data_IF_891799249632
#
_entry.id   IF_891799249632
#
_cell.length_a   1.000
_cell.length_b   1.000
_cell.length_c   1.000
_cell.angle_alpha   90.00
_cell.angle_beta   90.00
_cell.angle_gamma   90.00
#
_symmetry.space_group_name_H-M   'P 1'
#
loop_
_entity.id
_entity.type
_entity.pdbx_description
1 polymer ?
#
# COMPACT_ATOMS: atom_id res chain seq x y z
N UNK A 1 -24.05 18.29 10.41
CA UNK A 1 -24.56 16.60 10.69
C UNK A 1 -23.78 15.92 9.80
N UNK A 2 -23.43 16.48 7.97
CA UNK A 2 -23.10 15.53 7.42
C UNK A 2 -21.14 15.54 7.92
N UNK A 3 -20.48 16.34 8.54
CA UNK A 3 -18.97 16.38 8.65
C UNK A 3 -18.90 15.47 9.31
N UNK A 4 -19.70 14.41 10.31
CA UNK A 4 -19.31 13.47 11.16
C UNK A 4 -19.12 12.22 10.28
N UNK A 5 -19.63 12.47 9.61
CA UNK A 5 -19.74 10.89 9.12
C UNK A 5 -18.84 10.92 8.01
N UNK A 6 -18.55 11.84 7.77
CA UNK A 6 -16.97 11.98 6.63
C UNK A 6 -15.40 11.77 7.39
N UNK A 7 -15.20 12.66 8.43
CA UNK A 7 -14.51 12.11 9.51
C UNK A 7 -14.15 10.95 9.80
N UNK A 8 -15.14 9.75 10.58
CA UNK A 8 -15.10 9.23 11.10
C UNK A 8 -15.06 7.76 10.39
N UNK A 9 -15.28 8.08 8.44
CA UNK A 9 -14.49 6.83 7.42
C UNK A 9 -13.43 7.66 7.03
N UNK A 10 -13.08 8.72 7.07
CA UNK A 10 -11.28 8.53 7.02
C UNK A 10 -10.23 8.46 7.60
N UNK A 11 -11.20 8.25 9.27
CA UNK A 11 -10.01 7.71 10.55
C UNK A 11 -9.87 5.85 10.10
N UNK A 12 -10.81 5.03 9.80
CA UNK A 12 -10.96 4.10 9.89
C UNK A 12 -10.16 3.71 8.43
N UNK A 13 -10.52 4.40 7.24
CA UNK A 13 -9.07 3.76 6.26
C UNK A 13 -7.69 3.89 6.53
N UNK A 14 -7.30 5.02 7.84
CA UNK A 14 -6.09 5.60 8.13
C UNK A 14 -5.69 3.97 9.16
N UNK A 15 -6.56 3.80 9.81
CA UNK A 15 -6.45 2.25 10.78
C UNK A 15 -6.40 1.20 9.72
N UNK A 16 -7.48 0.72 9.22
CA UNK A 16 -7.15 -0.51 7.81
C UNK A 16 -5.87 -0.30 7.32
N UNK A 17 -5.11 0.92 6.76
CA UNK A 17 -3.98 1.18 6.29
C UNK A 17 -2.68 1.00 6.97
N UNK A 18 -2.84 1.68 8.30
CA UNK A 18 -1.81 0.95 9.29
C UNK A 18 -1.61 -0.50 9.58
N UNK A 19 -2.38 -1.09 9.40
CA UNK A 19 -2.48 -2.66 9.87
C UNK A 19 -2.22 -3.36 8.74
N UNK A 20 -2.62 -2.59 7.51
CA UNK A 20 -2.40 -3.40 6.02
C UNK A 20 -0.72 -3.12 5.43
N UNK A 21 -0.40 -1.90 5.69
CA UNK A 21 0.77 -1.68 5.79
C UNK A 21 2.21 -2.48 5.64
N UNK A 22 2.05 -3.19 6.73
CA UNK A 22 3.15 -4.24 7.41
C UNK A 22 3.34 -5.44 6.53
N UNK A 23 1.90 -5.91 6.11
CA UNK A 23 1.64 -6.46 5.04
C UNK A 23 2.23 -6.75 3.62
N UNK A 24 1.99 -5.83 3.50
CA UNK A 24 2.45 -4.85 1.84
C UNK A 24 3.95 -4.86 1.87
N UNK A 25 4.58 -4.87 2.93
CA UNK A 25 5.99 -4.15 3.26
C UNK A 25 6.53 -6.10 3.42
N UNK A 26 6.03 -7.07 3.84
CA UNK A 26 6.28 -8.14 4.27
C UNK A 26 6.41 -8.73 2.48
N UNK A 27 4.93 -8.78 1.76
CA UNK A 27 4.99 -9.27 0.46
C UNK A 27 5.76 -8.87 -0.50
N UNK A 28 6.78 -7.56 -0.29
CA UNK A 28 7.70 -7.21 -1.22
C UNK A 28 8.99 -7.38 -0.38
N UNK A 29 8.92 -7.65 0.57
CA UNK A 29 10.00 -8.09 1.02
C UNK A 29 10.39 -9.46 0.61
N UNK A 30 9.89 -10.39 0.50
CA UNK A 30 9.59 -11.72 0.02
C UNK A 30 9.73 -12.03 -1.31
N UNK A 31 9.03 -10.83 -2.27
CA UNK A 31 9.31 -11.07 -3.44
C UNK A 31 10.53 -10.97 -3.86
N UNK A 32 11.13 -9.83 -3.13
CA UNK A 32 12.08 -9.03 -3.72
C UNK A 32 13.59 -10.38 -3.49
N UNK A 33 13.74 -11.11 -2.44
CA UNK A 33 13.80 -12.57 -1.58
C UNK A 33 13.95 -13.83 -2.65
N UNK A 34 12.53 -13.77 -2.99
CA UNK A 34 12.80 -14.59 -4.22
C UNK A 34 13.25 -14.56 -5.41
N UNK A 35 13.12 -13.12 -5.90
CA UNK A 35 14.24 -13.02 -7.14
C UNK A 35 15.47 -13.11 -6.98
N UNK A 36 15.98 -13.08 -5.73
CA UNK A 36 17.20 -13.12 -5.29
C UNK A 36 17.72 -14.09 -5.28
N UNK A 37 16.68 -15.05 -4.41
CA UNK A 37 17.49 -16.17 -4.13
C UNK A 37 16.73 -17.66 -4.92
N UNK A 38 16.02 -17.47 -5.83
CA UNK A 38 15.45 -18.72 -6.71
C UNK A 38 15.54 -18.52 -7.76
N UNK A 39 16.12 -19.43 -8.85
CA UNK A 39 16.48 -19.97 -10.26
C UNK A 39 15.62 -20.12 -10.83
N UNK A 40 14.31 -20.45 -10.10
CA UNK A 40 13.39 -21.03 -10.88
C UNK A 40 12.41 -19.91 -11.73
N UNK A 41 12.46 -20.06 -12.85
CA UNK A 41 11.22 -18.89 -13.78
C UNK A 41 10.04 -18.30 -13.58
N UNK A 42 9.65 -19.60 -13.25
CA UNK A 42 8.20 -19.43 -12.24
C UNK A 42 7.91 -18.78 -11.54
N UNK A 43 8.99 -18.93 -10.44
CA UNK A 43 8.83 -18.10 -8.70
C UNK A 43 9.17 -16.76 -9.55
N UNK A 44 10.42 -16.26 -9.99
CA UNK A 44 10.64 -15.05 -10.43
C UNK A 44 9.88 -14.79 -11.06
N UNK A 45 8.96 -14.86 -11.95
CA UNK A 45 7.79 -14.16 -12.88
C UNK A 45 6.55 -14.23 -12.02
N UNK A 46 6.50 -15.21 -10.92
CA UNK A 46 5.29 -14.78 -10.05
C UNK A 46 5.80 -13.37 -8.94
N UNK A 47 7.14 -13.58 -8.70
CA UNK A 47 7.53 -12.52 -7.78
C UNK A 47 7.42 -11.33 -8.54
N UNK A 48 7.81 -11.36 -9.76
CA UNK A 48 7.69 -9.42 -10.38
C UNK A 48 6.37 -9.44 -10.63
N UNK A 49 5.44 -10.19 -10.62
CA UNK A 49 4.47 -9.59 -10.99
C UNK A 49 3.68 -9.31 -9.72
N UNK A 50 3.64 -10.21 -8.84
CA UNK A 50 3.31 -9.20 -7.03
C UNK A 50 4.17 -8.81 -6.81
N UNK A 51 4.94 -8.16 -7.02
CA UNK A 51 5.94 -7.07 -6.80
C UNK A 51 5.26 -5.74 -7.81
N UNK A 52 4.98 -5.52 -8.93
CA UNK A 52 4.13 -4.68 -9.56
C UNK A 52 3.09 -4.27 -8.85
N UNK A 53 2.23 -5.23 -8.50
CA UNK A 53 0.69 -5.42 -8.03
C UNK A 53 0.89 -4.24 -6.52
N UNK A 54 1.69 -4.63 -5.81
CA UNK A 54 1.91 -4.65 -4.26
C UNK A 54 2.17 -3.31 -4.91
N UNK A 55 3.68 -2.71 -5.52
CA UNK A 55 3.87 -1.48 -5.37
C UNK A 55 3.41 -0.41 -6.11
N UNK A 56 2.31 -0.93 -6.93
CA UNK A 56 1.38 0.25 -7.65
C UNK A 56 0.14 0.15 -6.50
N UNK A 57 -0.29 -0.79 -5.49
CA UNK A 57 -1.26 -0.43 -4.96
C UNK A 57 -0.53 0.54 -3.79
N UNK A 58 0.64 0.52 -3.41
CA UNK A 58 1.37 1.55 -2.42
C UNK A 58 1.35 2.93 -2.88
N UNK A 59 1.95 3.13 -4.30
CA UNK A 59 2.03 4.08 -4.77
C UNK A 59 0.52 5.17 -4.54
N UNK A 60 -0.32 4.48 -5.24
CA UNK A 60 -1.38 4.83 -5.25
C UNK A 60 -2.38 5.41 -3.91
N UNK A 61 -2.58 4.47 -2.67
CA UNK A 61 -2.57 4.74 -1.21
C UNK A 61 -1.54 5.99 -0.79
N UNK A 62 -0.26 5.71 -1.21
CA UNK A 62 0.27 7.33 -0.52
C UNK A 62 -0.18 8.26 -1.62
N UNK A 63 -0.62 8.00 -2.21
CA UNK A 63 -0.82 9.67 -3.33
C UNK A 63 -1.63 10.04 -2.25
N UNK A 64 -2.75 9.08 -2.51
CA UNK A 64 -4.50 9.29 -2.05
C UNK A 64 -3.95 10.03 -0.23
N UNK A 65 -2.86 9.60 0.45
CA UNK A 65 -2.63 10.32 1.69
C UNK A 65 -2.19 11.63 1.37
N UNK A 66 -0.99 11.71 0.77
CA UNK A 66 -0.44 13.00 0.27
C UNK A 66 -1.62 13.89 -0.30
N UNK A 67 -2.40 13.74 -0.78
CA UNK A 67 -3.22 14.60 -1.28
C UNK A 67 -4.53 14.49 -0.09
N UNK A 68 -4.71 14.05 0.44
CA UNK A 68 -5.61 13.92 1.70
C UNK A 68 -4.43 15.11 3.18
N UNK A 69 -3.83 14.64 3.45
CA UNK A 69 -2.88 15.88 3.81
C UNK A 69 -2.51 16.96 3.28
N UNK A 70 -2.23 17.26 2.07
CA UNK A 70 -2.24 18.71 1.77
C UNK A 70 -3.07 19.35 1.76
N UNK A 71 -4.39 19.08 1.46
CA UNK A 71 -5.48 19.52 1.93
C UNK A 71 -6.14 19.84 2.89
N UNK A 72 -5.71 19.30 3.80
CA UNK A 72 -5.99 19.71 5.22
C UNK A 72 -5.21 20.53 6.02
N UNK A 73 -3.70 20.79 5.30
CA UNK A 73 -2.50 21.58 5.60
C UNK A 73 -3.31 23.32 4.53
N UNK A 74 -3.66 23.19 3.71
CA UNK A 74 -4.29 24.74 3.38
C UNK A 74 -5.71 25.12 3.65
N UNK A 75 -6.51 24.39 4.63
CA UNK A 75 -7.05 25.72 5.34
C UNK A 75 -6.65 26.15 6.47
#
# INVERSE_FOLDING_TARGET
>A
MKDDKLRTSNSNIKAIFLTILPMHIFFIALSIYNILTKDSILALSLSIFSLMIFTSMLTLFLNTYMISKTKNNSR
#
